data_IF_437630633793
#
_entry.id   IF_437630633793
#
_cell.length_a   1.000
_cell.length_b   1.000
_cell.length_c   1.000
_cell.angle_alpha   90.00
_cell.angle_beta   90.00
_cell.angle_gamma   90.00
#
_symmetry.space_group_name_H-M   'P 1'
#
loop_
_entity.id
_entity.type
_entity.pdbx_description
1 polymer ?
#
# COMPACT_ATOMS: atom_id res chain seq x y z
N UNK A 1 18.44 93.72 1.85
CA UNK A 1 18.81 92.62 0.97
C UNK A 1 18.88 91.64 2.59
N UNK A 2 18.38 90.13 2.59
CA UNK A 2 17.67 89.41 1.69
C UNK A 2 17.15 88.47 2.22
N UNK A 3 15.74 88.45 2.95
CA UNK A 3 15.33 87.20 3.50
C UNK A 3 15.36 85.39 2.96
N UNK A 4 15.79 84.74 3.88
CA UNK A 4 15.64 83.68 3.46
C UNK A 4 14.86 83.07 4.28
N UNK A 5 13.33 82.10 3.97
CA UNK A 5 12.76 81.31 4.54
C UNK A 5 13.56 80.07 4.42
N UNK A 6 13.32 78.92 5.42
CA UNK A 6 13.28 77.79 4.92
C UNK A 6 12.10 76.92 5.55
N UNK A 7 12.18 76.47 4.63
CA UNK A 7 10.64 75.50 4.00
C UNK A 7 10.81 74.28 4.85
N UNK A 8 10.01 73.65 5.99
CA UNK A 8 9.67 72.60 6.63
C UNK A 8 9.26 71.53 5.78
N UNK A 9 10.28 70.40 5.52
CA UNK A 9 9.83 69.52 4.93
C UNK A 9 9.21 68.62 5.45
N UNK A 10 7.81 67.66 4.99
CA UNK A 10 6.90 67.36 5.66
C UNK A 10 7.51 65.58 5.31
N UNK A 11 7.56 65.76 6.48
CA UNK A 11 7.93 63.79 6.89
C UNK A 11 7.22 62.89 6.21
N UNK A 12 7.84 61.97 5.12
CA UNK A 12 7.15 60.92 4.48
C UNK A 12 7.00 59.46 5.56
N UNK A 13 6.55 59.25 6.27
CA UNK A 13 6.16 58.52 7.36
C UNK A 13 6.34 56.97 5.55
N UNK A 14 7.52 55.85 6.46
CA UNK A 14 7.96 55.20 5.16
C UNK A 14 7.19 53.79 5.17
N UNK A 15 6.43 53.37 4.40
CA UNK A 15 5.77 52.37 3.87
C UNK A 15 6.28 51.13 4.14
N UNK A 16 7.98 51.02 4.42
CA UNK A 16 8.79 49.84 4.95
C UNK A 16 8.45 49.53 6.50
N UNK A 17 7.53 49.97 6.61
CA UNK A 17 7.18 49.06 8.65
C UNK A 17 6.36 48.15 8.50
N UNK A 18 5.68 47.78 7.43
CA UNK A 18 4.43 46.79 7.11
C UNK A 18 4.91 45.51 6.16
N UNK A 19 5.44 45.79 5.47
CA UNK A 19 5.95 44.87 4.65
C UNK A 19 7.22 43.20 5.33
N UNK A 20 7.74 43.93 5.91
CA UNK A 20 8.32 42.69 6.90
C UNK A 20 7.75 41.81 7.99
N UNK A 21 7.15 42.50 8.55
CA UNK A 21 6.46 41.13 9.32
C UNK A 21 5.70 40.41 8.80
N UNK A 22 4.96 40.60 7.70
CA UNK A 22 3.95 39.46 6.90
C UNK A 22 5.14 38.99 5.99
N UNK A 23 6.21 39.06 5.46
CA UNK A 23 7.08 38.26 4.89
C UNK A 23 7.74 36.91 6.13
N UNK A 24 8.06 37.37 7.09
CA UNK A 24 8.13 36.36 8.28
C UNK A 24 7.16 35.36 8.77
N UNK A 25 5.62 36.53 8.72
CA UNK A 25 4.54 34.99 8.82
C UNK A 25 4.17 34.59 7.77
N UNK A 26 4.73 34.76 6.54
CA UNK A 26 4.38 33.85 5.13
C UNK A 26 5.48 32.88 5.40
N UNK A 27 6.56 32.95 6.03
CA UNK A 27 8.03 32.51 5.86
C UNK A 27 7.95 30.67 6.91
N UNK A 28 7.28 31.69 8.65
CA UNK A 28 6.55 30.90 9.19
C UNK A 28 5.63 29.78 8.65
N UNK A 29 4.48 30.11 7.72
CA UNK A 29 3.43 29.49 7.33
C UNK A 29 3.95 28.29 6.21
N UNK A 30 5.07 28.86 5.77
CA UNK A 30 5.73 27.85 4.55
C UNK A 30 6.18 26.96 5.30
N UNK A 31 6.83 27.07 6.11
CA UNK A 31 7.92 26.35 6.95
C UNK A 31 7.02 25.23 7.76
N UNK A 32 6.02 25.63 8.70
CA UNK A 32 5.08 24.86 9.24
C UNK A 32 4.53 24.00 8.32
N UNK A 33 3.69 24.17 7.37
CA UNK A 33 2.81 23.90 6.51
C UNK A 33 3.93 22.70 5.93
N UNK A 34 4.75 23.04 4.94
CA UNK A 34 6.01 22.15 4.57
C UNK A 34 6.19 21.10 5.48
N UNK A 35 6.74 21.27 6.80
CA UNK A 35 7.01 20.65 7.88
C UNK A 35 5.78 19.09 8.11
N UNK A 36 4.98 20.40 8.41
CA UNK A 36 3.27 19.24 8.64
C UNK A 36 3.41 18.20 7.72
N UNK A 37 3.67 18.65 6.33
CA UNK A 37 3.21 17.78 4.87
C UNK A 37 4.34 16.50 4.86
N UNK A 38 5.65 17.36 5.16
CA UNK A 38 6.40 16.55 5.28
C UNK A 38 6.41 15.03 6.18
N UNK A 39 5.94 15.49 7.53
CA UNK A 39 5.35 14.05 8.49
C UNK A 39 4.57 13.18 8.23
N UNK A 40 3.40 13.64 7.64
CA UNK A 40 2.57 13.02 7.06
C UNK A 40 3.14 11.92 5.50
N UNK A 41 3.97 12.39 4.89
CA UNK A 41 4.81 11.57 3.91
C UNK A 41 5.62 10.95 4.37
N UNK A 42 6.50 10.60 5.91
CA UNK A 42 6.96 10.25 6.07
C UNK A 42 7.20 8.83 6.47
N UNK A 43 5.49 8.72 7.49
CA UNK A 43 5.07 8.21 8.25
C UNK A 43 4.42 6.93 6.84
N UNK A 44 3.69 7.09 5.65
CA UNK A 44 3.50 6.10 4.73
C UNK A 44 4.85 6.07 3.99
N UNK A 45 6.08 6.39 3.88
CA UNK A 45 7.41 5.67 3.23
C UNK A 45 7.70 4.94 4.44
N UNK A 46 7.74 5.24 5.60
CA UNK A 46 8.21 3.86 6.84
C UNK A 46 7.61 2.33 6.84
N UNK A 47 6.30 3.03 6.27
CA UNK A 47 5.26 1.50 5.57
C UNK A 47 5.56 0.46 5.22
N UNK A 48 5.93 0.66 3.77
CA UNK A 48 6.67 0.03 2.63
C UNK A 48 7.87 -0.36 3.23
N UNK A 49 8.30 0.13 4.15
CA UNK A 49 9.79 -0.70 4.58
C UNK A 49 9.39 -2.07 5.16
N UNK A 50 8.40 -1.44 6.18
CA UNK A 50 7.41 -2.55 6.91
C UNK A 50 6.88 -3.91 6.22
N UNK A 51 6.36 -3.13 5.36
CA UNK A 51 5.55 -4.37 4.52
C UNK A 51 6.41 -5.86 3.55
N UNK A 52 7.98 -5.04 3.28
CA UNK A 52 9.17 -5.68 3.34
C UNK A 52 9.74 -6.29 3.68
N UNK A 53 10.24 -6.22 5.35
CA UNK A 53 10.64 -7.08 6.18
C UNK A 53 9.59 -7.06 7.01
N UNK A 54 8.61 -7.08 7.07
CA UNK A 54 7.29 -8.14 8.09
C UNK A 54 7.15 -9.41 8.07
N UNK A 55 7.31 -9.47 6.55
CA UNK A 55 7.68 -11.19 6.21
C UNK A 55 8.35 -12.10 6.89
N UNK A 56 9.56 -11.82 8.34
CA UNK A 56 9.94 -12.53 9.02
C UNK A 56 9.41 -12.52 10.57
N UNK A 57 8.34 -11.22 10.49
CA UNK A 57 7.28 -11.40 11.90
C UNK A 57 5.79 -11.97 11.51
N UNK A 58 5.52 -12.44 10.25
CA UNK A 58 4.46 -12.68 10.10
C UNK A 58 4.19 -14.13 9.10
N UNK A 59 4.27 -15.07 10.33
CA UNK A 59 4.89 -16.25 9.84
C UNK A 59 3.81 -17.10 8.58
N UNK A 60 2.77 -16.92 8.85
CA UNK A 60 1.99 -17.32 7.46
C UNK A 60 2.53 -16.16 6.32
N UNK A 61 2.75 -15.54 6.14
CA UNK A 61 3.59 -14.67 5.19
C UNK A 61 4.43 -14.81 4.86
N UNK A 62 5.61 -15.74 5.26
CA UNK A 62 7.06 -16.28 5.47
C UNK A 62 6.79 -17.54 4.59
N UNK A 63 5.85 -18.39 4.97
CA UNK A 63 5.30 -19.80 4.18
C UNK A 63 4.85 -19.32 3.31
N UNK A 64 4.40 -18.27 2.80
CA UNK A 64 3.61 -18.22 1.41
C UNK A 64 4.83 -17.86 0.14
N UNK A 65 6.09 -17.23 0.93
CA UNK A 65 7.37 -17.02 0.18
C UNK A 65 8.12 -18.49 -0.09
N UNK A 66 8.23 -19.31 0.80
CA UNK A 66 8.72 -20.49 0.92
C UNK A 66 8.04 -21.56 -0.03
N UNK A 67 6.61 -20.99 -0.56
CA UNK A 67 6.11 -21.90 -1.60
C UNK A 67 5.73 -21.45 -2.84
N UNK A 68 6.13 -20.06 -2.90
CA UNK A 68 5.67 -19.23 -3.81
C UNK A 68 6.89 -18.52 -4.54
N UNK A 69 7.15 -18.75 -5.51
CA UNK A 69 8.55 -17.94 -6.33
C UNK A 69 8.10 -16.21 -6.70
N UNK A 70 6.50 -16.02 -6.89
CA UNK A 70 6.30 -14.81 -6.88
C UNK A 70 4.98 -14.36 -5.70
N UNK A 71 5.55 -13.58 -4.66
CA UNK A 71 5.32 -13.40 -3.84
C UNK A 71 5.58 -11.94 -3.27
N UNK A 72 4.32 -11.44 -3.19
CA UNK A 72 4.54 -10.23 -3.14
C UNK A 72 3.84 -9.37 -1.82
N UNK A 73 4.40 -8.28 -1.28
CA UNK A 73 4.16 -7.45 -0.05
C UNK A 73 3.54 -6.19 0.12
N UNK A 74 1.91 -5.86 0.33
CA UNK A 74 2.03 -4.56 0.36
C UNK A 74 0.75 -4.48 2.17
N UNK A 75 0.91 -2.81 2.08
CA UNK A 75 -0.19 -2.42 3.66
C UNK A 75 -1.44 -2.02 2.57
N UNK A 76 -2.22 -2.26 3.46
CA UNK A 76 -3.39 -1.27 2.95
C UNK A 76 -3.95 -0.68 4.45
N UNK A 77 -4.86 0.39 3.99
CA UNK A 77 -5.39 1.50 5.05
C UNK A 77 -6.91 1.25 4.85
N UNK A 78 -7.76 0.50 5.55
CA UNK A 78 -9.25 1.24 5.97
C UNK A 78 -8.86 2.36 6.59
N UNK A 79 -10.44 3.12 5.91
CA UNK A 79 -10.33 4.10 6.66
C UNK A 79 -9.14 5.63 6.88
N UNK A 80 -9.32 6.67 7.54
CA UNK A 80 -8.26 7.56 8.04
C UNK A 80 -6.78 7.26 8.62
N UNK A 81 -6.65 5.87 8.34
CA UNK A 81 -5.14 5.77 8.42
C UNK A 81 -5.27 4.60 10.12
N UNK A 82 -6.42 4.18 10.61
CA UNK A 82 -7.05 3.28 11.53
C UNK A 82 -6.26 2.17 11.82
N UNK A 83 -6.61 1.29 10.64
CA UNK A 83 -6.53 -0.13 10.39
C UNK A 83 -5.38 -0.31 9.81
N UNK A 84 -3.98 -1.00 9.68
CA UNK A 84 -3.38 -1.07 8.83
C UNK A 84 -3.35 -2.79 8.40
N UNK A 85 -4.20 -2.91 7.15
CA UNK A 85 -3.76 -4.53 6.72
C UNK A 85 -2.36 -5.01 6.19
N UNK A 86 -1.36 -5.96 6.14
CA UNK A 86 -1.08 -6.85 5.55
C UNK A 86 -0.82 -7.29 4.40
N UNK A 87 -0.95 -7.34 3.35
CA UNK A 87 -1.31 -8.52 2.53
C UNK A 87 0.23 -8.78 2.04
N UNK A 88 -0.07 -10.33 1.63
CA UNK A 88 1.14 -11.00 0.70
C UNK A 88 -0.19 -11.59 -0.18
N UNK A 89 0.81 -11.53 -1.50
CA UNK A 89 -0.41 -11.93 -2.83
C UNK A 89 0.31 -13.12 -3.60
N UNK A 90 0.19 -14.01 -3.77
CA UNK A 90 1.19 -15.01 -4.81
C UNK A 90 0.31 -14.93 -5.86
N UNK A 91 1.13 -15.31 -7.07
CA UNK A 91 0.49 -15.25 -8.50
C UNK A 91 1.37 -17.27 -8.79
N UNK A 92 0.36 -17.83 -9.00
CA UNK A 92 0.89 -19.41 -9.44
C UNK A 92 0.41 -20.02 -10.36
N UNK A 93 0.35 -21.06 -10.71
CA UNK A 93 0.11 -22.05 -12.01
C UNK A 93 -0.61 -21.32 -12.95
N UNK A 94 -0.36 -20.31 -13.63
CA UNK A 94 -0.55 -19.29 -14.65
C UNK A 94 -2.31 -18.90 -14.51
N UNK A 95 -2.65 -19.33 -13.36
CA UNK A 95 -3.94 -18.52 -12.91
C UNK A 95 -4.53 -18.66 -12.17
N UNK A 96 -4.10 -18.48 -10.60
CA UNK A 96 -4.37 -18.68 -9.41
C UNK A 96 -4.07 -17.13 -9.06
N UNK A 97 -4.68 -16.34 -8.19
CA UNK A 97 -3.93 -15.92 -7.17
C UNK A 97 -4.41 -15.48 -5.42
N UNK A 98 -3.45 -16.39 -5.17
CA UNK A 98 -3.90 -16.12 -3.23
C UNK A 98 -3.24 -14.93 -2.86
N UNK A 99 -4.11 -14.10 -1.23
CA UNK A 99 -3.67 -13.25 -0.93
C UNK A 99 -4.17 -13.74 0.71
N UNK A 100 -3.24 -13.37 0.96
CA UNK A 100 -3.25 -13.18 2.41
C UNK A 100 -3.53 -12.33 3.22
N UNK A 101 -4.64 -11.88 3.64
CA UNK A 101 -4.37 -10.48 4.74
C UNK A 101 -4.79 -10.75 6.19
N UNK A 102 -3.54 -10.22 6.90
CA UNK A 102 -3.48 -10.49 8.41
C UNK A 102 -3.49 -8.33 8.90
N UNK A 103 -4.43 -7.99 10.02
CA UNK A 103 -4.59 -6.61 10.94
C UNK A 103 -3.24 -6.63 11.21
N UNK A 104 -2.39 -5.32 11.21
CA UNK A 104 -1.36 -5.27 11.64
C UNK A 104 -1.32 -3.71 12.70
N UNK A 105 -0.17 -3.85 13.54
CA UNK A 105 -0.20 -2.32 14.13
C UNK A 105 0.97 -2.07 13.80
N UNK A 106 1.83 -0.95 12.79
CA UNK A 106 2.76 -0.88 12.89
C UNK A 106 3.77 0.04 13.88
N UNK A 107 4.85 -0.03 14.53
CA UNK A 107 4.91 0.36 15.31
C UNK A 107 6.62 1.81 15.39
N UNK A 108 7.03 1.00 13.86
CA UNK A 108 8.41 1.81 13.16
C UNK A 108 8.68 1.44 11.76
N UNK A 109 9.34 1.73 10.94
CA UNK A 109 9.77 1.03 9.71
C UNK A 109 10.18 -0.67 9.73
N UNK A 110 10.61 -0.76 10.75
CA UNK A 110 10.66 -2.21 10.64
C UNK A 110 10.18 -2.82 11.89
N UNK A 111 9.16 -2.80 12.17
CA UNK A 111 8.60 -3.58 13.63
C UNK A 111 7.73 -3.52 13.79
N UNK A 112 6.74 -4.05 13.87
CA UNK A 112 4.72 -3.85 13.99
C UNK A 112 4.34 -5.54 14.83
N UNK A 113 3.30 -5.54 15.26
CA UNK A 113 2.81 -7.03 15.39
C UNK A 113 1.62 -7.48 14.93
N UNK A 114 1.11 -8.77 14.35
CA UNK A 114 -0.19 -9.05 14.06
C UNK A 114 -0.95 -8.72 15.07
N UNK A 115 -2.48 -8.21 14.96
CA UNK A 115 -3.03 -7.91 15.88
C UNK A 115 -4.65 -8.62 15.59
N UNK A 116 -4.49 -9.91 15.00
CA UNK A 116 -5.66 -10.74 14.54
C UNK A 116 -5.23 -11.63 13.53
N UNK A 117 -6.41 -12.48 13.29
CA UNK A 117 -6.19 -13.44 12.29
C UNK A 117 -5.85 -13.14 11.29
N UNK A 118 -5.06 -14.41 10.78
CA UNK A 118 -4.73 -14.19 9.20
C UNK A 118 -6.45 -14.67 7.98
N UNK A 119 -6.43 -14.26 7.08
CA UNK A 119 -7.42 -14.91 6.58
C UNK A 119 -6.86 -14.48 4.74
N UNK A 120 -7.19 -15.81 4.05
CA UNK A 120 -6.71 -15.73 2.90
C UNK A 120 -7.78 -16.46 1.57
N UNK A 121 -7.57 -15.90 0.92
CA UNK A 121 -8.38 -15.62 -0.61
C UNK A 121 -7.89 -16.56 -1.53
N UNK A 122 -8.27 -17.07 -2.37
CA UNK A 122 -7.78 -17.96 -3.72
C UNK A 122 -8.83 -17.52 -4.35
N UNK A 123 -8.10 -16.77 -5.59
CA UNK A 123 -9.14 -16.40 -6.46
C UNK A 123 -8.58 -17.31 -7.95
N UNK A 124 -9.76 -17.09 -8.75
CA UNK A 124 -8.80 -18.43 -10.02
C UNK A 124 -9.49 -17.04 -11.29
N UNK A 125 -8.25 -17.03 -11.70
CA UNK A 125 -8.65 -16.03 -13.06
C UNK A 125 -9.40 -17.28 -14.05
N UNK A 126 -10.32 -16.75 -14.98
CA UNK A 126 -10.95 -17.48 -16.31
C UNK A 126 -10.52 -16.84 -17.63
N UNK A 127 -9.92 -15.79 -17.70
CA UNK A 127 -9.89 -15.21 -18.68
C UNK A 127 -9.43 -13.81 -18.52
N UNK A 128 -8.33 -13.62 -19.39
CA UNK A 128 -7.80 -12.41 -19.62
C UNK A 128 -8.32 -11.32 -20.36
N UNK A 129 -8.55 -10.09 -20.18
CA UNK A 129 -9.09 -9.10 -21.48
C UNK A 129 -8.24 -8.17 -21.39
N UNK A 130 -8.14 -6.65 -22.35
CA UNK A 130 -7.75 -5.76 -22.59
C UNK A 130 -8.55 -4.48 -22.90
N UNK A 131 -8.99 -3.49 -21.90
CA UNK A 131 -9.64 -2.48 -22.07
C UNK A 131 -9.12 -1.33 -22.71
N UNK A 132 -10.20 -0.56 -23.46
CA UNK A 132 -9.72 0.72 -23.83
C UNK A 132 -8.06 0.62 -24.70
N UNK A 133 -7.98 1.96 -25.16
CA UNK A 133 -6.90 2.77 -25.58
C UNK A 133 -5.44 2.36 -25.17
N UNK A 134 -5.81 2.23 -23.74
CA UNK A 134 -4.83 1.77 -22.83
C UNK A 134 -3.87 1.12 -22.58
N UNK A 135 -4.58 0.00 -22.79
CA UNK A 135 -4.18 -1.64 -23.24
C UNK A 135 -3.94 -2.60 -22.00
N UNK A 136 -4.75 -2.04 -20.64
CA UNK A 136 -4.83 -2.29 -19.27
C UNK A 136 -5.30 -3.76 -19.33
N UNK A 137 -4.52 -4.74 -18.84
CA UNK A 137 -5.12 -6.18 -19.00
C UNK A 137 -6.28 -5.91 -17.59
N UNK A 138 -7.67 -6.66 -18.25
CA UNK A 138 -8.25 -6.88 -16.87
C UNK A 138 -8.47 -8.26 -17.43
N UNK A 139 -8.78 -9.36 -15.77
CA UNK A 139 -9.62 -10.47 -15.87
C UNK A 139 -10.83 -10.82 -15.52
N UNK A 140 -11.53 -11.56 -15.67
CA UNK A 140 -12.61 -12.40 -15.61
C UNK A 140 -11.87 -13.30 -14.68
N UNK A 141 -12.71 -13.15 -13.07
CA UNK A 141 -12.08 -14.13 -11.94
C UNK A 141 -13.43 -14.69 -11.36
N UNK A 142 -13.25 -15.45 -11.12
CA UNK A 142 -13.90 -16.46 -9.64
C UNK A 142 -13.71 -16.80 -8.53
N UNK A 143 -14.67 -15.98 -7.36
CA UNK A 143 -14.18 -16.27 -6.37
C UNK A 143 -15.36 -17.16 -5.57
N UNK A 144 -15.15 -18.33 -4.74
CA UNK A 144 -16.23 -18.68 -3.98
C UNK A 144 -17.06 -19.88 -4.13
N UNK A 145 -17.07 -19.95 -5.73
CA UNK A 145 -18.04 -20.99 -6.08
C UNK A 145 -18.23 -22.65 -5.38
N UNK A 146 -16.51 -22.70 -4.83
CA UNK A 146 -16.78 -24.40 -5.01
C UNK A 146 -15.74 -24.43 -3.75
N UNK A 147 -15.93 -23.45 -3.00
CA UNK A 147 -15.08 -23.86 -1.45
C UNK A 147 -14.85 -22.64 -0.62
N UNK A 148 -14.81 -23.05 0.46
CA UNK A 148 -14.86 -22.46 1.79
C UNK A 148 -13.94 -20.70 1.66
N UNK A 149 -14.63 -19.64 1.43
CA UNK A 149 -14.40 -18.34 1.34
C UNK A 149 -14.21 -17.65 2.26
N UNK A 150 -13.55 -16.36 3.36
CA UNK A 150 -11.98 -16.86 2.68
C UNK A 150 -11.95 -18.28 3.60
N UNK A 151 -10.86 -18.64 3.77
CA UNK A 151 -10.27 -19.77 4.34
C UNK A 151 -9.08 -19.49 5.48
N UNK A 152 -9.42 -20.00 6.24
CA UNK A 152 -8.73 -19.69 7.87
C UNK A 152 -7.22 -20.04 8.09
N UNK A 153 -6.91 -19.40 8.85
CA UNK A 153 -5.09 -19.86 9.00
C UNK A 153 -5.06 -21.68 9.74
N UNK A 154 -6.06 -22.45 10.20
CA UNK A 154 -5.85 -23.40 10.34
C UNK A 154 -6.03 -24.37 8.81
N UNK A 155 -6.44 -23.89 8.27
CA UNK A 155 -7.09 -24.65 6.67
C UNK A 155 -5.42 -24.29 6.12
N UNK A 156 -4.99 -22.97 5.98
CA UNK A 156 -3.35 -23.03 5.44
C UNK A 156 -2.67 -23.48 6.14
N UNK A 157 -2.46 -23.77 7.84
CA UNK A 157 -1.13 -24.62 8.16
C UNK A 157 -1.66 -26.17 7.24
N UNK A 158 -2.57 -26.69 6.95
CA UNK A 158 -2.37 -28.05 6.41
C UNK A 158 -1.98 -27.91 5.04
N UNK A 159 -2.59 -26.76 4.18
CA UNK A 159 -1.91 -26.26 2.69
C UNK A 159 -0.57 -26.39 3.00
N UNK A 160 -0.24 -25.68 3.91
CA UNK A 160 1.74 -25.35 3.69
C UNK A 160 2.21 -27.06 4.03
N UNK A 161 1.54 -27.32 5.49
CA UNK A 161 2.28 -28.92 5.74
C UNK A 161 2.17 -30.04 4.39
N UNK A 162 1.47 -29.80 3.49
CA UNK A 162 0.91 -30.75 2.49
C UNK A 162 2.04 -30.23 0.91
N UNK A 163 3.02 -29.04 1.49
CA UNK A 163 3.75 -28.23 0.26
C UNK A 163 2.80 -27.59 -0.73
N UNK A 164 1.76 -27.17 -0.16
CA UNK A 164 1.31 -26.34 -1.19
C UNK A 164 0.08 -26.86 -1.91
N UNK A 165 -0.33 -28.47 -1.61
CA UNK A 165 -1.45 -28.97 -2.11
C UNK A 165 -3.05 -28.66 -1.11
N UNK A 166 -3.92 -27.68 -1.93
CA UNK A 166 -4.76 -27.18 -1.76
C UNK A 166 -6.26 -28.34 -1.97
N UNK A 167 -5.97 -29.60 -1.85
CA UNK A 167 -6.73 -30.77 -1.93
C UNK A 167 -6.63 -31.12 -0.86
N UNK A 168 -5.98 -31.01 0.48
CA UNK A 168 -6.12 -30.83 1.88
C UNK A 168 -7.18 -30.59 2.45
N UNK A 169 -7.97 -29.38 1.78
CA UNK A 169 -8.67 -28.73 2.18
C UNK A 169 -9.92 -28.38 1.48
N UNK A 170 -10.09 -29.49 0.32
CA UNK A 170 -10.85 -29.62 -0.64
C UNK A 170 -11.11 -28.70 -1.98
N UNK A 171 -9.99 -28.50 -1.88
CA UNK A 171 -9.70 -27.39 -3.12
C UNK A 171 -8.65 -28.11 -4.30
N UNK A 172 -9.30 -28.22 -5.26
CA UNK A 172 -9.45 -28.77 -6.90
C UNK A 172 -8.25 -27.45 -7.24
N UNK A 173 -7.10 -27.42 -7.78
CA UNK A 173 -6.60 -26.99 -8.77
C UNK A 173 -6.12 -27.41 -10.21
N UNK A 174 -6.19 -26.23 -10.88
CA UNK A 174 -6.34 -26.58 -12.38
C UNK A 174 -4.72 -26.57 -12.93
N UNK A 175 -3.98 -27.12 -12.70
CA UNK A 175 -2.74 -26.69 -13.10
C UNK A 175 -2.07 -27.13 -14.38
N UNK A 176 -3.12 -27.63 -15.49
CA UNK A 176 -2.12 -28.22 -16.78
C UNK A 176 -3.25 -27.21 -17.84
N UNK A 177 -3.58 -26.06 -17.12
CA UNK A 177 -4.32 -25.28 -17.86
C UNK A 177 -4.44 -23.56 -17.80
N UNK A 178 -3.64 -23.28 -17.84
CA UNK A 178 -2.64 -21.73 -17.55
C UNK A 178 -3.76 -21.20 -18.97
N UNK A 179 -3.91 -19.43 -18.04
CA UNK A 179 -4.85 -18.40 -19.30
C UNK A 179 -3.78 -17.65 -19.20
N UNK A 180 -4.04 -17.50 -20.40
CA UNK A 180 -3.28 -16.84 -21.96
C UNK A 180 -3.20 -15.25 -21.46
N UNK A 181 -1.99 -14.64 -20.92
CA UNK A 181 -1.86 -13.26 -20.51
C UNK A 181 -1.96 -13.32 -19.42
N UNK A 182 -1.66 -14.52 -18.73
CA UNK A 182 -1.97 -13.88 -16.96
C UNK A 182 -0.75 -13.05 -16.17
N UNK A 183 0.56 -13.67 -17.07
CA UNK A 183 1.45 -12.89 -16.80
C UNK A 183 1.95 -10.88 -16.66
N UNK A 184 0.96 -10.62 -17.83
CA UNK A 184 0.80 -9.61 -17.92
C UNK A 184 -0.28 -9.21 -17.20
N UNK A 185 -0.89 -9.63 -16.60
CA UNK A 185 -2.27 -9.34 -15.61
C UNK A 185 -1.42 -8.98 -14.51
N UNK A 186 -0.91 -10.06 -14.17
CA UNK A 186 -0.10 -10.42 -12.48
C UNK A 186 1.17 -9.29 -12.70
N UNK A 187 1.48 -8.62 -13.14
CA UNK A 187 2.60 -7.63 -13.29
C UNK A 187 1.86 -6.32 -13.47
N UNK A 188 0.15 -6.37 -14.15
CA UNK A 188 -0.49 -5.07 -14.59
C UNK A 188 -0.88 -4.88 -12.67
N UNK A 189 -0.93 -5.52 -11.79
CA UNK A 189 -1.77 -4.75 -10.92
C UNK A 189 -0.71 -5.15 -9.76
N UNK A 190 0.38 -4.32 -10.26
CA UNK A 190 1.54 -3.98 -8.71
C UNK A 190 0.63 -3.09 -7.34
N UNK A 191 0.76 -3.38 -6.06
CA UNK A 191 0.53 -3.22 -4.92
C UNK A 191 1.24 -1.67 -4.60
#
# INVERSE_FOLDING_TARGET
>A
MKNRKLIICLISIPVLAVGIPLLIVAAWFLIYFGFYIGLGNLSVLGHQEFAANGVAQIEPARQMEELFDDCRHSIKYTGRNSVSTWHAEAYFGGRYQLTMQVPVRIESSTRGEVTGEPKFYLIEVRSIHHYGSDGRPGATIEQGNDWPYPFSAEDWAKVYEAGGDFSVIGINLKTDEPVKGFDDWANAHPH
#
